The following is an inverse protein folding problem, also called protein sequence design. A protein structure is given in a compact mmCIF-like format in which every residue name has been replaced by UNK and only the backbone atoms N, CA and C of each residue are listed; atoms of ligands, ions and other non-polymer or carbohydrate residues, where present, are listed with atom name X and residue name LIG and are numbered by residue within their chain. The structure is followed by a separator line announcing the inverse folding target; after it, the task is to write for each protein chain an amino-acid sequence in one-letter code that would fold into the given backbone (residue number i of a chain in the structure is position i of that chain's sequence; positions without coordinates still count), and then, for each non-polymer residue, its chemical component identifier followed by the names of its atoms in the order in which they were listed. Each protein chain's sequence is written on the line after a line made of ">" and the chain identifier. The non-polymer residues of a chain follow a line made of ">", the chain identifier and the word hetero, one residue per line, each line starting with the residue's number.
data_IF_810937226543
#
_entry.id   IF_810937226543
#
_cell.length_a   1.000
_cell.length_b   1.000
_cell.length_c   1.000
_cell.angle_alpha   90.00
_cell.angle_beta   90.00
_cell.angle_gamma   90.00
#
_symmetry.space_group_name_H-M   'P 1'
#
loop_
_entity.id
_entity.type
_entity.pdbx_description
1 polymer ?
#
# COMPACT_ATOMS: atom_id res chain seq x y z
N UNK A 1 -5.01 -24.85 1.15
CA UNK A 1 -5.09 -24.89 3.12
C UNK A 1 -3.14 -24.97 3.23
N UNK A 2 -3.20 -24.31 4.00
CA UNK A 2 -1.63 -24.34 4.75
C UNK A 2 -1.12 -25.88 4.81
N UNK A 3 0.23 -25.88 4.21
CA UNK A 3 1.02 -27.35 4.35
C UNK A 3 1.12 -27.37 5.95
N UNK A 4 0.43 -28.41 6.19
CA UNK A 4 1.02 -28.82 8.55
C UNK A 4 2.21 -29.12 8.45
N UNK A 5 3.26 -29.01 7.63
CA UNK A 5 4.58 -29.54 7.93
C UNK A 5 5.46 -28.20 8.00
N UNK A 6 4.78 -27.27 7.05
CA UNK A 6 5.58 -25.87 7.20
C UNK A 6 4.83 -25.17 8.15
N UNK A 7 3.93 -25.68 9.00
CA UNK A 7 3.56 -24.50 10.22
C UNK A 7 4.32 -24.43 11.05
N UNK A 8 4.83 -23.16 11.45
CA UNK A 8 5.35 -23.15 12.88
C UNK A 8 4.23 -23.13 13.88
N UNK A 9 4.87 -24.42 15.29
CA UNK A 9 3.93 -24.08 16.34
C UNK A 9 3.68 -23.27 16.94
N UNK A 10 4.71 -22.48 16.96
CA UNK A 10 4.43 -20.95 17.62
C UNK A 10 3.87 -20.28 17.06
N UNK A 11 4.14 -19.41 15.89
CA UNK A 11 2.83 -19.03 14.61
C UNK A 11 1.48 -19.21 15.05
N UNK A 12 1.42 -20.70 14.61
CA UNK A 12 0.20 -21.13 15.62
C UNK A 12 -0.89 -20.60 16.66
N UNK A 13 0.12 -21.19 17.77
CA UNK A 13 -0.40 -20.75 19.17
C UNK A 13 -0.16 -18.93 19.16
N UNK A 14 0.79 -18.15 18.50
CA UNK A 14 -0.15 -16.59 18.51
C UNK A 14 -1.26 -16.34 17.65
N UNK A 15 -1.38 -16.80 17.12
CA UNK A 15 -2.71 -16.55 15.76
C UNK A 15 -4.12 -17.50 16.76
N UNK A 16 -4.07 -18.23 17.21
CA UNK A 16 -5.09 -18.60 18.33
C UNK A 16 -5.69 -17.66 19.29
N UNK A 17 -4.20 -17.26 20.03
CA UNK A 17 -4.23 -16.29 21.43
C UNK A 17 -5.21 -15.43 20.29
N UNK A 18 -4.46 -14.54 19.48
CA UNK A 18 -5.23 -13.16 18.86
C UNK A 18 -6.35 -13.58 18.58
N UNK A 19 -6.94 -14.51 17.87
CA UNK A 19 -8.16 -14.80 17.71
C UNK A 19 -9.16 -15.00 18.85
N UNK A 20 -8.53 -15.12 20.01
CA UNK A 20 -9.21 -15.32 21.10
C UNK A 20 -9.40 -16.85 21.41
N UNK A 21 -8.79 -17.54 21.37
CA UNK A 21 -8.99 -18.88 21.63
C UNK A 21 -7.95 -19.09 22.77
N UNK A 22 -8.66 -20.29 23.65
CA UNK A 22 -7.94 -20.14 25.21
C UNK A 22 -7.44 -21.55 25.34
N UNK A 23 -6.18 -21.01 25.89
CA UNK A 23 -5.25 -22.33 26.34
C UNK A 23 -6.00 -22.55 27.60
N UNK A 24 -6.54 -23.97 27.26
CA UNK A 24 -7.26 -24.65 28.77
C UNK A 24 -6.05 -25.78 29.44
N UNK A 25 -4.65 -25.71 29.12
CA UNK A 25 -3.75 -26.58 29.79
C UNK A 25 -3.26 -27.51 29.17
N UNK A 26 -2.01 -28.65 29.76
CA UNK A 26 -1.82 -29.46 28.62
C UNK A 26 -0.24 -29.64 29.90
N UNK A 27 0.83 -30.42 29.59
CA UNK A 27 2.10 -30.96 29.70
C UNK A 27 2.52 -29.56 29.16
N UNK A 28 3.28 -28.61 30.03
CA UNK A 28 3.46 -27.39 29.89
C UNK A 28 4.60 -27.40 28.85
N UNK A 29 5.69 -28.37 29.21
CA UNK A 29 6.88 -28.77 28.07
C UNK A 29 6.22 -29.51 26.65
N UNK A 30 5.12 -30.26 26.43
CA UNK A 30 5.05 -30.84 25.24
C UNK A 30 4.29 -30.53 23.94
N UNK A 31 2.63 -30.14 25.00
CA UNK A 31 1.93 -29.67 23.59
C UNK A 31 0.88 -28.71 25.25
N UNK A 32 0.01 -28.16 23.90
CA UNK A 32 -0.73 -26.80 24.40
C UNK A 32 -2.11 -27.43 24.19
N UNK A 33 -3.35 -27.60 25.03
CA UNK A 33 -4.34 -27.74 24.61
C UNK A 33 -5.18 -26.04 24.71
N UNK A 34 -6.17 -25.75 23.03
CA UNK A 34 -6.49 -24.68 22.75
C UNK A 34 -8.27 -25.34 22.84
N UNK A 35 -8.97 -23.83 22.90
CA UNK A 35 -10.26 -24.21 22.51
C UNK A 35 -11.06 -23.13 22.16
N UNK A 36 -11.79 -23.11 21.20
CA UNK A 36 -12.52 -21.81 20.59
C UNK A 36 -13.09 -21.10 21.53
N UNK A 37 -13.07 -19.76 21.39
CA UNK A 37 -14.11 -18.89 22.15
C UNK A 37 -15.30 -18.37 21.77
N UNK A 38 -16.00 -19.41 21.19
CA UNK A 38 -17.35 -19.15 21.55
C UNK A 38 -18.34 -20.49 22.40
N UNK A 39 -17.14 -21.48 22.70
CA UNK A 39 -17.15 -22.95 23.50
C UNK A 39 -18.35 -23.63 23.01
N UNK A 40 -17.62 -24.22 21.11
CA UNK A 40 -18.40 -24.08 20.22
C UNK A 40 -17.87 -26.01 21.36
N UNK A 41 -19.04 -26.85 21.29
CA UNK A 41 -19.03 -28.31 21.87
C UNK A 41 -18.11 -29.12 20.76
N UNK A 42 -17.08 -29.38 21.39
CA UNK A 42 -16.05 -30.48 20.65
C UNK A 42 -14.79 -30.59 19.94
N UNK A 43 -14.18 -29.08 19.65
CA UNK A 43 -13.46 -28.46 18.77
C UNK A 43 -12.10 -28.41 19.87
N UNK A 44 -11.31 -29.12 19.65
CA UNK A 44 -10.12 -28.78 20.85
C UNK A 44 -9.04 -29.42 19.83
N UNK A 45 -7.87 -28.13 19.94
CA UNK A 45 -7.05 -28.28 19.05
C UNK A 45 -5.82 -28.57 20.17
N UNK A 46 -4.87 -29.75 20.29
CA UNK A 46 -3.47 -29.69 20.63
C UNK A 46 -2.42 -29.04 19.43
N UNK A 47 -1.60 -28.44 20.38
CA UNK A 47 -0.69 -27.86 19.58
C UNK A 47 0.49 -27.82 20.07
N UNK A 48 1.91 -28.39 19.39
CA UNK A 48 3.27 -28.43 20.46
C UNK A 48 3.46 -27.66 20.85
N UNK A 49 4.30 -27.31 21.76
CA UNK A 49 5.30 -26.34 22.28
C UNK A 49 6.48 -26.03 21.26
N UNK A 50 7.01 -26.77 20.13
CA UNK A 50 8.39 -27.00 19.14
C UNK A 50 7.89 -27.59 18.39
N UNK A 51 9.06 -27.61 17.56
CA UNK A 51 9.13 -28.72 16.37
C UNK A 51 10.13 -29.55 16.51
N UNK A 52 10.50 -29.96 17.76
CA UNK A 52 11.71 -30.68 18.30
C UNK A 52 10.97 -32.57 18.10
N UNK A 53 9.30 -32.24 18.53
CA UNK A 53 8.94 -33.76 19.02
C UNK A 53 8.67 -34.54 17.79
N UNK A 54 8.98 -35.59 17.37
CA UNK A 54 8.58 -36.92 16.52
C UNK A 54 7.26 -36.98 16.26
N UNK A 55 6.12 -36.56 17.15
CA UNK A 55 4.63 -35.90 16.98
C UNK A 55 4.02 -34.83 16.53
N UNK A 56 5.28 -34.23 15.96
CA UNK A 56 4.30 -32.63 15.96
C UNK A 56 4.01 -32.88 15.02
N UNK A 57 4.41 -32.66 13.85
CA UNK A 57 3.58 -33.06 12.12
C UNK A 57 2.10 -33.59 12.27
N UNK A 58 2.17 -35.11 13.06
CA UNK A 58 0.57 -35.34 12.94
C UNK A 58 -0.16 -34.42 14.08
N UNK A 59 0.24 -33.82 14.71
CA UNK A 59 -0.36 -32.79 15.88
C UNK A 59 -0.97 -31.75 15.12
N UNK A 60 0.13 -31.16 14.18
CA UNK A 60 -0.05 -29.94 13.59
C UNK A 60 -1.15 -30.34 12.29
N UNK A 61 -0.74 -31.12 11.97
CA UNK A 61 -2.08 -31.66 10.77
C UNK A 61 -3.54 -32.01 11.47
N UNK A 62 -3.42 -32.76 12.55
CA UNK A 62 -4.87 -32.62 13.28
C UNK A 62 -5.39 -31.30 13.35
N UNK A 63 -4.81 -30.64 14.03
CA UNK A 63 -4.54 -29.27 14.40
C UNK A 63 -5.29 -28.13 13.04
N UNK A 64 -4.70 -28.54 12.22
CA UNK A 64 -5.37 -27.48 10.55
C UNK A 64 -6.47 -28.10 10.10
N UNK A 65 -6.52 -29.56 10.27
CA UNK A 65 -8.02 -30.25 10.29
C UNK A 65 -9.33 -29.70 10.79
N UNK A 66 -8.77 -29.91 12.49
CA UNK A 66 -9.97 -29.60 12.99
C UNK A 66 -10.07 -27.82 12.95
N UNK A 67 -9.66 -27.16 12.94
CA UNK A 67 -9.58 -25.68 12.22
C UNK A 67 -10.27 -25.73 11.27
N UNK A 68 -9.89 -26.88 9.70
CA UNK A 68 -10.55 -26.23 8.39
C UNK A 68 -12.31 -27.02 8.72
N UNK A 69 -12.47 -27.89 9.79
CA UNK A 69 -14.05 -28.53 9.79
C UNK A 69 -14.93 -27.46 11.26
N UNK A 70 -14.24 -26.14 11.97
CA UNK A 70 -14.75 -26.00 12.74
C UNK A 70 -15.67 -24.79 11.92
N UNK A 71 -16.69 -24.49 12.68
CA UNK A 71 -17.55 -23.44 11.79
C UNK A 71 -17.47 -21.87 12.61
N UNK A 72 -16.45 -22.05 13.38
CA UNK A 72 -16.70 -20.87 14.30
C UNK A 72 -15.14 -19.52 12.87
N UNK A 73 -16.03 -18.40 12.89
CA UNK A 73 -15.50 -17.45 12.01
C UNK A 73 -13.90 -17.47 12.01
N UNK A 74 -13.17 -17.19 13.20
CA UNK A 74 -11.90 -17.02 13.79
C UNK A 74 -10.78 -18.35 13.18
N UNK A 75 -11.83 -19.48 12.87
CA UNK A 75 -10.48 -20.75 12.54
C UNK A 75 -10.46 -20.59 11.09
N UNK A 76 -11.45 -19.93 10.42
CA UNK A 76 -11.35 -19.31 8.66
C UNK A 76 -10.14 -18.17 8.53
N UNK A 77 -10.15 -17.49 9.41
CA UNK A 77 -8.97 -16.30 9.77
C UNK A 77 -7.52 -16.58 10.34
N UNK A 78 -7.51 -17.83 10.68
CA UNK A 78 -6.37 -18.70 11.33
C UNK A 78 -5.66 -19.26 9.95
N UNK A 79 -6.79 -19.81 9.73
CA UNK A 79 -5.88 -20.76 8.58
C UNK A 79 -5.73 -19.72 7.20
N UNK A 80 -6.16 -18.85 7.04
CA UNK A 80 -5.86 -17.85 5.87
C UNK A 80 -4.38 -17.25 6.46
N UNK A 81 -4.48 -16.81 7.89
CA UNK A 81 -3.14 -16.04 7.66
C UNK A 81 -1.78 -17.08 8.29
N UNK A 82 -2.31 -18.54 8.40
CA UNK A 82 -0.75 -19.31 7.97
C UNK A 82 -0.74 -19.84 6.85
N UNK A 83 -1.93 -19.74 5.34
CA UNK A 83 -1.68 -19.55 4.24
C UNK A 83 -0.75 -18.80 3.56
N UNK A 84 -1.44 -17.72 4.11
CA UNK A 84 -0.69 -15.99 3.37
C UNK A 84 0.07 -15.52 4.83
N UNK A 85 1.36 -15.63 4.77
CA UNK A 85 2.09 -15.31 6.02
C UNK A 85 2.25 -13.86 5.67
N UNK A 86 1.68 -13.12 6.45
CA UNK A 86 2.13 -11.38 6.49
C UNK A 86 1.50 -10.36 7.64
N UNK A 87 1.67 -9.19 7.32
CA UNK A 87 1.23 -8.36 8.05
C UNK A 87 -0.43 -7.93 7.70
N UNK A 88 -1.12 -8.14 8.77
CA UNK A 88 -2.47 -7.77 8.28
C UNK A 88 -3.14 -6.41 8.34
N UNK A 89 -3.02 -5.76 7.17
CA UNK A 89 -4.65 -4.53 7.93
C UNK A 89 -5.69 -4.54 7.21
N UNK A 90 -6.62 -3.91 8.37
CA UNK A 90 -7.97 -4.28 7.94
C UNK A 90 -8.85 -3.17 8.81
N UNK A 91 -8.88 -2.53 6.93
CA UNK A 91 -10.12 -1.46 6.69
C UNK A 91 -11.72 -1.88 7.14
N UNK A 92 -12.29 -0.97 8.04
CA UNK A 92 -13.81 -1.30 8.03
C UNK A 92 -14.45 0.18 7.68
N UNK A 93 -15.90 0.30 7.48
CA UNK A 93 -16.93 1.51 7.18
C UNK A 93 -17.87 1.32 7.63
N UNK A 94 -18.31 2.00 8.82
CA UNK A 94 -19.78 2.21 9.13
C UNK A 94 -20.92 2.91 8.14
N UNK A 95 -21.79 1.70 7.47
CA UNK A 95 -22.31 2.26 6.38
C UNK A 95 -23.65 2.34 6.92
N UNK A 96 -25.36 3.39 6.48
CA UNK A 96 -26.19 3.71 7.10
C UNK A 96 -26.72 2.90 6.04
N UNK A 97 -26.96 1.59 7.01
CA UNK A 97 -28.32 0.45 6.15
C UNK A 97 -28.23 -0.88 6.71
N UNK A 98 -28.56 -1.75 6.61
CA UNK A 98 -28.83 -3.00 6.91
C UNK A 98 -27.60 -3.57 7.32
N UNK A 99 -27.66 -4.08 8.23
CA UNK A 99 -26.05 -5.12 8.82
C UNK A 99 -26.38 -5.73 7.43
N UNK A 100 -25.09 -6.29 7.37
CA UNK A 100 -23.79 -7.01 6.46
C UNK A 100 -24.37 -6.78 5.33
N UNK A 101 -24.97 -5.40 5.03
CA UNK A 101 -24.79 -4.94 3.32
C UNK A 101 -23.88 -4.17 2.91
N UNK A 102 -23.36 -3.65 1.87
CA UNK A 102 -22.71 -2.88 1.41
C UNK A 102 -23.30 -2.35 0.52
N UNK A 103 -23.19 -0.89 -0.50
CA UNK A 103 -23.47 -0.99 -1.59
C UNK A 103 -22.23 -0.81 -2.60
N UNK A 104 -22.59 -1.08 -4.03
CA UNK A 104 -21.15 -1.31 -4.43
C UNK A 104 -20.56 -0.12 -4.72
N UNK A 105 -21.34 0.72 -4.33
CA UNK A 105 -19.99 2.23 -4.67
C UNK A 105 -19.33 2.53 -3.31
N UNK A 106 -19.90 2.00 -2.83
CA UNK A 106 -19.11 1.69 -0.94
C UNK A 106 -17.86 0.37 -0.68
N UNK A 107 -18.29 -0.46 -1.78
CA UNK A 107 -17.24 -1.60 -1.76
C UNK A 107 -16.33 -1.41 -2.75
N UNK A 108 -16.35 -0.67 -3.52
CA UNK A 108 -15.28 -0.26 -4.40
C UNK A 108 -14.50 0.75 -4.23
N UNK A 109 -15.18 2.07 -3.24
CA UNK A 109 -14.43 2.99 -2.17
C UNK A 109 -13.87 2.70 -1.40
N UNK A 110 -14.18 1.75 -0.28
CA UNK A 110 -13.34 0.90 0.14
C UNK A 110 -11.66 0.14 -0.50
N UNK A 111 -12.49 0.08 -1.27
CA UNK A 111 -11.30 -0.76 -2.14
C UNK A 111 -10.24 0.20 -2.20
N UNK A 112 -10.37 1.28 -3.00
CA UNK A 112 -9.90 2.11 -3.99
C UNK A 112 -8.98 2.29 -2.78
N UNK A 113 -9.92 2.99 -1.55
CA UNK A 113 -8.87 3.75 -0.02
C UNK A 113 -8.05 3.05 0.33
N UNK A 114 -8.22 1.96 0.77
CA UNK A 114 -7.21 0.34 1.17
C UNK A 114 -5.86 0.61 0.11
N UNK A 115 -6.19 0.24 -1.21
CA UNK A 115 -4.77 0.35 -2.25
C UNK A 115 -4.42 1.64 -2.42
N UNK A 116 -5.18 2.71 -2.45
CA UNK A 116 -4.26 4.18 -1.98
C UNK A 116 -3.16 4.50 -0.81
N UNK A 117 -3.84 4.12 0.54
CA UNK A 117 -3.37 3.90 1.38
C UNK A 117 -2.00 3.07 2.02
N UNK A 118 -1.93 1.74 0.99
CA UNK A 118 -0.79 1.14 1.04
C UNK A 118 0.11 1.72 0.14
N UNK A 119 -0.38 2.03 -1.53
CA UNK A 119 0.41 2.78 -2.28
C UNK A 119 1.27 4.02 -1.56
N UNK A 120 0.26 5.06 -0.37
CA UNK A 120 1.18 5.94 -0.23
C UNK A 120 1.85 5.59 1.09
N UNK A 121 2.31 4.54 1.94
CA UNK A 121 2.51 3.67 2.64
C UNK A 121 4.52 3.49 2.06
N UNK A 122 4.17 3.11 1.16
CA UNK A 122 4.65 2.01 0.22
C UNK A 122 5.81 3.63 -0.01
N UNK A 123 5.23 4.52 -0.98
CA UNK A 123 5.97 5.71 -1.10
C UNK A 123 6.86 6.40 -0.38
N UNK A 124 5.91 6.89 1.03
CA UNK A 124 6.71 7.27 2.44
C UNK A 124 7.65 6.34 2.81
N UNK A 125 7.43 5.47 2.70
CA UNK A 125 8.42 4.18 3.39
C UNK A 125 10.18 4.05 2.10
N UNK A 126 9.79 5.00 1.44
CA UNK A 126 10.92 5.03 0.24
C UNK A 126 11.88 6.50 0.00
N UNK A 127 10.72 7.31 0.72
CA UNK A 127 11.00 8.74 0.58
C UNK A 127 9.62 9.34 1.09
N UNK A 128 10.31 10.23 2.01
CA UNK A 128 9.11 11.41 2.35
C UNK A 128 8.59 12.40 1.98
N UNK A 129 7.58 13.07 1.46
CA UNK A 129 6.83 13.93 0.86
C UNK A 129 5.39 14.63 0.94
N UNK A 130 5.07 15.75 1.44
CA UNK A 130 4.45 16.05 1.40
C UNK A 130 3.12 15.67 0.28
N UNK A 131 3.57 15.39 -1.24
CA UNK A 131 2.61 15.04 -2.27
C UNK A 131 3.42 14.70 -3.30
N UNK A 132 2.98 13.12 -3.59
CA UNK A 132 3.91 12.03 -4.10
C UNK A 132 3.70 12.48 -6.41
N UNK A 133 2.29 12.57 -6.45
CA UNK A 133 1.69 12.62 -7.49
C UNK A 133 1.68 11.55 -8.25
N UNK A 134 2.39 11.00 -9.98
CA UNK A 134 3.09 10.29 -10.27
C UNK A 134 3.77 9.74 -9.77
N UNK A 135 4.69 10.95 -8.51
CA UNK A 135 6.18 9.87 -8.37
C UNK A 135 5.92 8.29 -7.94
N UNK A 136 6.82 7.56 -7.92
CA UNK A 136 7.29 6.24 -7.56
C UNK A 136 6.22 5.30 -7.54
N UNK A 137 4.90 5.56 -8.38
CA UNK A 137 4.14 5.12 -8.88
C UNK A 137 4.41 3.11 -9.67
N UNK A 138 5.32 3.56 -10.00
CA UNK A 138 5.79 2.15 -10.11
C UNK A 138 6.01 1.14 -9.44
N UNK A 139 7.07 2.15 -8.10
CA UNK A 139 7.24 1.34 -7.05
C UNK A 139 6.51 0.95 -5.78
N UNK A 140 5.34 2.12 -5.96
CA UNK A 140 4.35 1.35 -5.26
C UNK A 140 3.44 0.39 -5.80
N UNK A 141 3.54 -0.17 -7.22
CA UNK A 141 3.00 -0.70 -7.52
C UNK A 141 3.84 -2.37 -7.47
N UNK A 142 4.73 -2.07 -8.05
CA UNK A 142 5.69 -3.56 -7.37
C UNK A 142 5.83 -4.07 -5.34
N UNK A 143 4.92 -2.77 -4.95
CA UNK A 143 4.72 -3.15 -3.02
C UNK A 143 3.47 -4.03 -3.04
N UNK A 144 2.46 -3.29 -4.04
CA UNK A 144 1.22 -3.95 -4.05
C UNK A 144 1.13 -4.88 -4.85
N UNK A 145 1.59 -5.38 -5.86
CA UNK A 145 1.53 -6.55 -6.41
C UNK A 145 1.84 -7.78 -5.77
N UNK A 146 2.51 -7.67 -4.73
CA UNK A 146 2.54 -8.52 -3.43
C UNK A 146 1.57 -8.86 -2.06
N UNK A 147 0.52 -7.75 -2.49
CA UNK A 147 -0.08 -7.87 -1.91
C UNK A 147 -1.27 -8.38 -1.74
N UNK A 148 -1.90 -8.97 -0.72
CA UNK A 148 -3.17 -10.77 -1.17
C UNK A 148 -4.37 -9.45 -0.48
N UNK A 149 -5.21 -9.65 -1.16
CA UNK A 149 -6.83 -8.73 -0.19
C UNK A 149 -7.76 -10.48 -0.02
N UNK A 150 -8.48 -10.07 0.88
CA UNK A 150 -9.69 -10.47 1.26
C UNK A 150 -10.54 -9.85 1.64
N UNK A 151 -11.51 -9.87 1.07
CA UNK A 151 -13.03 -9.21 0.84
C UNK A 151 -13.70 -10.13 2.33
N UNK A 152 -13.55 -9.43 3.18
CA UNK A 152 -14.94 -10.18 3.95
C UNK A 152 -15.97 -9.33 4.14
N UNK A 153 -16.94 -10.90 3.39
CA UNK A 153 -18.08 -10.52 3.45
C UNK A 153 -18.70 -9.52 4.84
N UNK A 154 -19.67 -7.95 4.74
CA UNK A 154 -20.13 -7.73 6.06
C UNK A 154 -20.70 -8.46 6.85
N UNK A 155 -19.58 -8.41 8.13
CA UNK A 155 -20.21 -9.54 9.18
C UNK A 155 -19.92 -8.43 10.52
N UNK A 156 -21.13 -8.44 10.97
CA UNK A 156 -21.01 -7.71 12.36
C UNK A 156 -20.63 -6.25 12.10
N UNK A 157 -20.07 -5.66 11.28
CA UNK A 157 -19.31 -4.11 11.33
C UNK A 157 -19.17 -3.45 10.23
N UNK A 158 -20.32 -3.49 8.81
CA UNK A 158 -20.24 -2.82 7.75
C UNK A 158 -19.21 -3.21 7.17
N UNK A 159 -18.98 -2.79 5.96
CA UNK A 159 -18.17 -3.34 4.84
C UNK A 159 -16.51 -3.31 5.13
N UNK A 160 -15.75 -4.13 4.98
CA UNK A 160 -14.68 -4.95 5.84
C UNK A 160 -13.29 -4.98 4.03
N UNK A 161 -12.56 -5.01 4.74
CA UNK A 161 -11.54 -5.42 3.48
C UNK A 161 -10.19 -5.88 4.42
N UNK A 162 -9.76 -7.09 4.18
CA UNK A 162 -8.30 -7.57 5.16
C UNK A 162 -7.51 -7.49 3.68
N UNK A 163 -6.23 -6.35 3.95
CA UNK A 163 -5.04 -6.83 2.96
C UNK A 163 -3.90 -7.84 4.19
N UNK A 164 -2.92 -8.77 3.42
CA UNK A 164 -1.72 -9.47 3.86
C UNK A 164 -0.71 -8.34 3.29
N UNK A 165 0.38 -8.03 3.68
CA UNK A 165 1.22 -7.20 3.03
C UNK A 165 2.56 -8.44 3.41
N UNK A 166 3.79 -8.26 2.45
CA UNK A 166 4.47 -9.50 2.15
C UNK A 166 5.39 -8.92 3.88
N UNK A 167 6.06 -10.34 4.56
CA UNK A 167 6.70 -9.73 5.72
C UNK A 167 7.71 -10.29 5.88
N UNK A 168 8.85 -10.39 6.06
CA UNK A 168 9.52 -8.83 6.22
C UNK A 168 9.55 -7.92 5.04
N UNK A 169 9.73 -8.14 4.18
CA UNK A 169 9.94 -7.60 2.95
C UNK A 169 9.29 -5.40 2.64
N UNK A 170 8.10 -6.02 2.77
CA UNK A 170 6.73 -5.16 2.92
C UNK A 170 7.01 -4.27 4.36
N UNK A 171 7.66 -4.71 5.43
CA UNK A 171 7.66 -3.87 6.64
C UNK A 171 7.57 -2.75 6.81
N UNK A 172 8.57 -1.89 6.09
CA UNK A 172 8.98 -0.24 5.79
C UNK A 172 7.84 0.58 5.50
N UNK A 173 6.82 -0.09 4.74
CA UNK A 173 5.44 0.64 4.16
C UNK A 173 4.88 0.53 4.77
N UNK A 174 4.38 -0.99 5.56
CA UNK A 174 3.48 -0.71 6.94
C UNK A 174 3.71 0.24 7.95
N UNK A 175 5.26 -0.49 8.72
CA UNK A 175 5.34 0.84 9.73
C UNK A 175 5.49 2.30 9.69
N UNK A 176 5.55 2.47 8.47
CA UNK A 176 5.52 4.23 7.73
C UNK A 176 4.37 4.15 8.03
N UNK A 177 3.13 3.62 7.44
CA UNK A 177 1.84 3.61 6.98
C UNK A 177 1.43 3.99 7.87
N UNK A 178 1.27 3.00 9.37
CA UNK A 178 0.95 3.41 10.67
C UNK A 178 1.51 4.86 11.40
N UNK A 179 2.77 4.88 10.88
CA UNK A 179 2.95 6.01 12.07
C UNK A 179 2.65 7.30 11.22
N UNK A 180 2.10 7.74 9.74
CA UNK A 180 1.67 8.06 8.95
C UNK A 180 0.33 8.58 9.90
N UNK A 181 -0.98 7.51 9.63
CA UNK A 181 -1.90 7.74 9.99
C UNK A 181 -1.74 7.96 11.57
N UNK A 182 -1.00 7.77 12.13
CA UNK A 182 -1.35 7.96 13.84
C UNK A 182 -0.63 9.41 14.14
N UNK A 183 0.29 10.16 12.99
CA UNK A 183 0.54 11.64 12.85
C UNK A 183 -0.78 12.25 12.29
N UNK A 184 -1.42 12.03 11.48
CA UNK A 184 -2.18 12.39 10.58
C UNK A 184 -3.79 12.68 12.11
N UNK A 185 -3.83 11.36 12.77
CA UNK A 185 -5.33 11.15 13.55
C UNK A 185 -4.68 12.67 14.58
N UNK A 186 -3.46 12.65 15.28
CA UNK A 186 -2.70 13.50 16.05
C UNK A 186 -3.84 15.22 15.54
N UNK A 187 -2.97 15.00 14.10
CA UNK A 187 -2.87 16.13 13.68
C UNK A 187 -4.42 17.15 13.02
N UNK A 188 -5.13 15.80 13.00
CA UNK A 188 -6.97 16.34 13.26
C UNK A 188 -6.97 16.72 14.51
N UNK A 189 -6.74 16.03 15.10
CA UNK A 189 -7.30 16.18 17.08
C UNK A 189 -6.95 17.46 17.04
N UNK A 190 -5.59 18.05 16.72
CA UNK A 190 -4.80 19.30 17.47
C UNK A 190 -6.03 20.50 16.46
N UNK A 191 -6.23 19.98 15.21
CA UNK A 191 -6.39 21.26 14.08
C UNK A 191 -7.84 21.20 15.01
N UNK A 192 -8.92 20.32 15.41
CA UNK A 192 -10.68 20.67 15.78
C UNK A 192 -10.09 21.89 17.06
N UNK A 193 -8.82 20.86 18.21
CA UNK A 193 -8.86 21.94 19.62
C UNK A 193 -8.03 23.13 19.61
N UNK A 194 -6.68 23.83 18.83
CA UNK A 194 -6.17 24.68 18.42
C UNK A 194 -5.98 25.79 17.16
N UNK A 195 -5.80 25.24 16.42
CA UNK A 195 -6.15 26.20 15.24
C UNK A 195 -5.18 26.09 13.99
N UNK A 196 -4.06 25.59 14.34
CA UNK A 196 -3.12 26.05 13.40
C UNK A 196 -2.55 24.76 12.00
N UNK A 197 -2.70 24.91 10.85
CA UNK A 197 -2.09 23.89 10.03
C UNK A 197 -0.70 23.05 10.23
N UNK A 198 -0.15 23.86 11.14
CA UNK A 198 1.18 23.18 10.90
C UNK A 198 1.79 21.92 11.54
N UNK A 199 0.70 21.49 12.11
CA UNK A 199 0.51 19.77 12.82
C UNK A 199 0.29 18.88 11.82
N UNK A 200 -0.08 19.40 10.26
CA UNK A 200 -0.23 18.41 8.84
C UNK A 200 1.22 18.22 8.41
N UNK A 201 2.24 19.85 8.58
CA UNK A 201 3.62 19.98 7.97
C UNK A 201 4.27 19.36 8.94
N UNK A 202 4.42 19.16 10.13
CA UNK A 202 5.31 17.92 10.64
C UNK A 202 5.14 16.81 10.40
N UNK A 203 3.75 16.51 10.23
CA UNK A 203 3.44 14.56 10.16
C UNK A 203 3.74 14.69 8.67
N UNK A 204 4.37 15.24 7.84
CA UNK A 204 5.31 14.69 6.31
C UNK A 204 6.36 14.60 7.06
N UNK A 205 6.86 14.53 8.11
CA UNK A 205 8.34 13.73 8.82
C UNK A 205 7.96 12.34 9.15
N UNK A 206 6.69 12.06 9.27
CA UNK A 206 6.31 10.70 9.59
C UNK A 206 5.92 9.82 8.58
N UNK A 207 5.41 10.64 7.34
CA UNK A 207 4.86 10.12 6.18
C UNK A 207 3.85 10.40 6.01
N UNK A 208 3.02 11.19 6.09
CA UNK A 208 1.76 12.18 5.92
C UNK A 208 1.68 12.59 4.33
N UNK A 209 1.15 12.34 3.63
CA UNK A 209 1.60 13.08 2.37
C UNK A 209 -0.58 13.28 1.85
N UNK A 210 -0.52 13.96 0.92
CA UNK A 210 -1.87 14.28 0.33
C UNK A 210 -2.55 13.08 -0.04
N UNK A 211 -1.58 11.70 -0.90
CA UNK A 211 -2.68 10.80 -1.58
C UNK A 211 -3.19 10.00 -0.06
N UNK A 212 -2.33 9.65 1.04
CA UNK A 212 -2.52 9.44 2.54
C UNK A 212 -4.10 9.96 2.70
N UNK A 213 -3.93 11.26 2.73
CA UNK A 213 -5.17 12.36 3.52
C UNK A 213 -6.26 12.12 2.55
N UNK A 214 -6.16 11.97 1.25
CA UNK A 214 -7.57 11.60 0.15
C UNK A 214 -7.90 10.06 0.94
N UNK A 215 -7.33 9.10 0.69
CA UNK A 215 -7.18 7.69 0.80
C UNK A 215 -7.95 7.67 2.20
N UNK A 216 -8.05 8.81 3.35
CA UNK A 216 -8.45 8.54 4.87
C UNK A 216 -9.97 9.16 4.28
N UNK A 217 -10.28 10.27 3.68
CA UNK A 217 -10.74 11.22 3.24
C UNK A 217 -12.23 10.03 2.64
N UNK A 218 -11.58 9.65 1.21
CA UNK A 218 -12.60 8.66 0.61
C UNK A 218 -13.03 7.63 1.67
N UNK A 219 -12.38 7.00 2.79
CA UNK A 219 -12.82 5.92 4.03
C UNK A 219 -13.59 6.30 4.72
N UNK A 220 -13.90 7.86 4.80
CA UNK A 220 -14.55 8.31 5.91
C UNK A 220 -16.24 9.16 4.95
N UNK A 221 -15.86 9.48 3.82
CA UNK A 221 -16.79 9.66 3.24
C UNK A 221 -17.89 8.92 3.07
N UNK A 222 -19.37 9.35 3.49
CA UNK A 222 -20.68 8.55 3.43
C UNK A 222 -21.02 7.61 4.57
N UNK A 223 -20.02 7.76 5.37
CA UNK A 223 -20.00 6.25 6.56
C UNK A 223 -20.43 7.31 7.98
N UNK A 224 -20.45 6.66 8.89
CA UNK A 224 -21.02 6.97 10.22
C UNK A 224 -19.50 7.06 11.50
N UNK A 225 -18.65 6.19 10.54
CA UNK A 225 -17.20 5.95 11.26
C UNK A 225 -16.50 5.23 10.48
N UNK A 226 -15.30 4.81 10.47
CA UNK A 226 -14.12 4.03 9.44
C UNK A 226 -13.10 4.09 10.38
N UNK A 227 -12.43 2.81 9.92
CA UNK A 227 -10.90 2.76 10.73
C UNK A 227 -10.41 1.95 10.20
N UNK A 228 -8.57 1.86 10.60
CA UNK A 228 -7.91 0.56 10.08
C UNK A 228 -7.35 0.03 11.97
N UNK A 229 -7.57 -0.96 11.56
CA UNK A 229 -6.82 -2.28 12.52
C UNK A 229 -5.52 -2.74 12.09
N UNK A 230 -4.21 -2.87 12.63
CA UNK A 230 -3.45 -3.15 11.91
C UNK A 230 -2.72 -4.44 12.85
N UNK A 231 -2.47 -5.94 12.71
CA UNK A 231 -2.03 -7.18 13.09
C UNK A 231 -0.78 -7.65 12.59
N UNK A 232 0.39 -7.65 12.91
CA UNK A 232 2.08 -7.95 12.88
C UNK A 232 1.81 -9.16 12.48
N UNK A 233 2.51 -9.41 11.44
CA UNK A 233 2.99 -10.97 11.63
C UNK A 233 3.17 -11.64 12.47
N UNK A 234 2.54 -12.93 12.91
CA UNK A 234 3.11 -13.60 13.59
C UNK A 234 4.55 -14.65 13.38
N UNK A 235 4.58 -14.71 12.43
CA UNK A 235 6.21 -15.30 12.07
C UNK A 235 7.04 -14.77 11.51
N UNK A 236 6.44 -12.98 11.13
CA UNK A 236 7.96 -12.15 11.40
C UNK A 236 8.07 -11.26 12.46
N UNK A 237 6.92 -11.70 13.68
CA UNK A 237 7.05 -10.89 14.93
C UNK A 237 6.96 -9.55 14.73
N UNK A 238 7.15 -8.77 16.03
CA UNK A 238 6.40 -7.17 16.32
C UNK A 238 7.78 -6.38 15.82
N UNK A 239 7.85 -5.77 14.84
CA UNK A 239 8.46 -4.35 14.55
C UNK A 239 9.10 -3.65 15.72
N UNK A 240 10.32 -3.72 15.38
CA UNK A 240 11.06 -2.34 16.64
C UNK A 240 9.86 -1.11 16.26
N UNK A 241 9.86 -0.44 18.03
CA UNK A 241 9.14 0.73 18.66
C UNK A 241 7.42 0.45 18.42
N UNK A 242 6.96 -0.90 18.18
CA UNK A 242 5.60 -0.81 18.29
C UNK A 242 5.22 -1.39 19.70
N UNK A 243 5.80 -2.41 20.02
CA UNK A 243 5.83 -3.31 21.20
C UNK A 243 4.22 -4.09 21.03
N UNK A 244 3.52 -4.58 22.44
CA UNK A 244 2.44 -5.74 21.77
C UNK A 244 1.39 -4.45 21.85
N UNK A 245 1.13 -3.70 21.95
CA UNK A 245 0.05 -2.43 21.75
C UNK A 245 -1.11 -2.85 20.76
N UNK A 246 -2.16 -2.47 20.78
CA UNK A 246 -3.48 -2.81 19.73
C UNK A 246 -3.25 -1.80 19.25
N UNK A 247 -2.82 -1.90 17.61
CA UNK A 247 -3.30 -0.46 16.61
C UNK A 247 -4.58 -0.33 16.26
N UNK A 248 -5.36 -0.04 16.28
CA UNK A 248 -6.73 0.44 15.83
C UNK A 248 -6.87 2.07 15.69
N UNK A 249 -6.84 2.96 14.47
CA UNK A 249 -7.39 3.70 14.62
C UNK A 249 -8.48 4.50 13.69
N UNK A 250 -9.58 5.27 14.14
CA UNK A 250 -10.69 5.83 13.84
C UNK A 250 -10.85 6.92 13.30
N UNK A 251 -11.63 7.13 12.64
CA UNK A 251 -11.77 8.42 11.69
C UNK A 251 -13.76 8.77 11.29
N UNK A 252 -14.18 9.74 11.74
CA UNK A 252 -14.99 10.27 11.59
C UNK A 252 -15.77 11.11 10.45
N UNK A 253 -17.06 11.54 10.40
CA UNK A 253 -17.51 12.15 9.53
C UNK A 253 -16.54 13.50 9.49
N UNK A 254 -16.96 14.11 11.34
CA UNK A 254 -16.40 15.47 11.86
C UNK A 254 -14.93 16.10 11.01
N UNK A 255 -13.98 14.67 10.51
CA UNK A 255 -12.65 14.91 10.46
C UNK A 255 -12.87 15.29 9.15
N UNK A 256 -13.50 15.35 8.07
CA UNK A 256 -13.86 15.86 7.17
C UNK A 256 -13.18 17.30 6.61
N UNK A 257 -13.94 18.41 7.36
CA UNK A 257 -13.07 19.52 6.65
C UNK A 257 -11.36 19.72 7.03
N UNK A 258 -11.26 19.16 8.17
CA UNK A 258 -9.62 19.18 8.43
C UNK A 258 -8.92 18.37 7.28
N UNK A 259 -9.14 16.66 7.39
CA UNK A 259 -8.99 15.99 6.07
C UNK A 259 -8.78 16.93 4.80
N UNK A 260 -9.73 17.78 4.18
CA UNK A 260 -9.44 18.41 2.53
C UNK A 260 -8.70 19.88 3.27
N UNK A 261 -8.63 20.28 4.24
CA UNK A 261 -7.67 21.51 4.19
C UNK A 261 -5.98 20.67 3.98
N UNK A 262 -6.05 19.67 4.90
CA UNK A 262 -4.73 19.00 4.64
C UNK A 262 -4.50 18.55 3.10
N UNK A 263 -4.96 17.96 2.87
CA UNK A 263 -4.96 17.69 1.20
C UNK A 263 -4.53 18.65 0.79
N UNK A 264 -5.24 19.61 0.75
CA UNK A 264 -5.04 21.18 -0.07
C UNK A 264 -3.51 21.67 0.27
N UNK A 265 -3.27 21.89 1.55
CA UNK A 265 -2.28 22.04 2.21
C UNK A 265 -0.93 21.31 1.71
N UNK A 266 -0.87 19.92 1.65
CA UNK A 266 0.58 19.56 1.28
C UNK A 266 0.47 19.55 -0.14
N UNK A 267 -0.19 19.47 -0.94
CA UNK A 267 0.15 20.00 -2.21
C UNK A 267 0.36 21.03 -3.03
N UNK A 268 0.46 21.74 -2.22
CA UNK A 268 1.05 23.26 -2.18
C UNK A 268 2.47 23.47 -1.66
N UNK A 269 2.51 22.67 -0.61
CA UNK A 269 4.07 22.37 0.07
C UNK A 269 5.12 21.77 -0.43
N UNK A 270 4.42 20.97 -1.62
CA UNK A 270 5.66 20.03 -2.11
C UNK A 270 6.18 20.51 -3.33
N UNK A 271 7.93 20.91 -3.88
CA UNK A 271 8.22 22.03 -4.75
C UNK A 271 8.37 21.03 -5.72
N UNK A 272 8.47 22.01 -6.33
CA UNK A 272 9.25 21.55 -8.01
C UNK A 272 10.19 20.19 -7.85
N UNK A 273 10.60 19.37 -8.65
CA UNK A 273 11.56 18.56 -8.33
C UNK A 273 12.42 19.06 -9.41
N UNK A 274 13.80 19.45 -9.43
CA UNK A 274 14.58 19.47 -10.54
C UNK A 274 15.34 17.77 -11.04
N UNK A 275 15.08 17.56 -12.32
CA UNK A 275 15.36 16.14 -12.39
C UNK A 275 16.46 16.39 -14.36
N UNK A 276 16.51 15.25 -14.73
CA UNK A 276 17.32 15.09 -15.72
C UNK A 276 16.86 13.88 -16.13
N UNK A 277 16.02 14.11 -16.67
CA UNK A 277 15.06 12.66 -17.57
C UNK A 277 15.98 12.03 -18.75
N UNK A 278 15.73 10.58 -19.02
CA UNK A 278 16.48 10.04 -20.17
C UNK A 278 15.05 9.47 -20.32
N UNK A 279 14.55 9.59 -22.03
CA UNK A 279 12.96 8.91 -22.22
C UNK A 279 12.89 9.13 -24.14
N UNK A 280 11.83 8.24 -23.91
CA UNK A 280 11.75 7.76 -25.64
C UNK A 280 10.40 9.22 -25.92
N UNK A 281 10.47 9.58 -27.00
CA UNK A 281 9.61 10.45 -27.75
C UNK A 281 8.68 9.57 -28.07
N UNK A 282 7.46 9.58 -27.94
CA UNK A 282 6.09 8.85 -27.72
C UNK A 282 4.70 9.40 -28.40
N UNK A 283 4.77 10.98 -28.12
CA UNK A 283 3.83 11.79 -28.98
C UNK A 283 4.52 12.65 -29.01
N UNK A 284 4.02 13.43 -30.30
CA UNK A 284 4.27 14.93 -30.92
C UNK A 284 3.00 15.40 -30.61
N UNK A 285 2.99 16.94 -30.34
CA UNK A 285 1.90 17.72 -31.22
C UNK A 285 1.95 19.32 -31.32
N UNK A 286 2.14 19.89 -32.57
CA UNK A 286 2.35 21.45 -32.91
C UNK A 286 1.05 21.88 -33.74
N UNK A 287 0.84 23.09 -33.41
CA UNK A 287 -0.29 23.55 -34.44
C UNK A 287 0.01 24.08 -35.87
N UNK A 288 1.11 24.72 -35.68
CA UNK A 288 1.79 25.26 -36.68
C UNK A 288 3.01 24.63 -36.99
N UNK A 289 3.65 24.90 -38.50
CA UNK A 289 4.68 24.24 -38.82
C UNK A 289 6.03 24.56 -38.49
N UNK A 290 5.91 25.69 -37.21
CA UNK A 290 6.95 26.08 -36.64
C UNK A 290 6.53 26.76 -35.40
N UNK A 291 7.26 27.05 -34.54
CA UNK A 291 7.37 27.24 -33.13
C UNK A 291 7.45 26.09 -32.23
N UNK A 292 6.69 26.83 -30.57
CA UNK A 292 7.25 25.63 -29.61
C UNK A 292 5.49 24.56 -29.96
N UNK A 293 6.38 23.45 -29.09
CA UNK A 293 5.57 22.48 -29.64
C UNK A 293 5.32 21.39 -28.25
N UNK A 294 4.32 20.60 -28.02
CA UNK A 294 3.88 19.56 -27.10
C UNK A 294 4.51 18.32 -27.20
N UNK A 295 5.63 17.92 -26.26
CA UNK A 295 5.82 16.39 -26.49
C UNK A 295 5.25 15.52 -25.40
N UNK A 296 5.03 13.84 -25.78
CA UNK A 296 5.05 13.37 -24.63
C UNK A 296 6.13 12.16 -24.71
N UNK A 297 7.44 12.38 -23.03
CA UNK A 297 7.78 11.43 -22.79
C UNK A 297 7.50 9.93 -22.54
N UNK A 298 7.62 8.85 -22.76
CA UNK A 298 7.96 7.66 -21.95
C UNK A 298 9.39 8.11 -21.32
N UNK A 299 9.79 7.52 -19.86
CA UNK A 299 11.02 8.10 -19.12
C UNK A 299 11.16 6.72 -18.68
N UNK A 300 12.80 6.62 -19.51
CA UNK A 300 13.56 5.35 -19.39
C UNK A 300 14.34 5.45 -17.76
N UNK A 301 14.58 7.37 -17.35
CA UNK A 301 15.38 6.74 -16.27
C UNK A 301 15.25 7.98 -15.80
N UNK A 302 15.61 8.69 -14.61
CA UNK A 302 16.49 9.97 -14.09
C UNK A 302 14.86 10.64 -13.79
N UNK A 303 13.70 9.96 -13.56
CA UNK A 303 12.28 10.65 -13.15
C UNK A 303 11.78 9.49 -12.61
N UNK A 304 11.47 9.76 -11.13
CA UNK A 304 10.17 8.17 -10.66
C UNK A 304 8.94 8.56 -11.55
N UNK A 305 8.55 8.95 -12.58
CA UNK A 305 7.35 8.71 -13.58
C UNK A 305 7.65 7.99 -14.50
N UNK A 306 6.33 7.35 -15.19
CA UNK A 306 5.80 6.61 -16.36
C UNK A 306 5.87 7.37 -17.71
N UNK A 307 5.36 8.70 -17.72
CA UNK A 307 5.67 9.45 -18.75
C UNK A 307 5.11 11.09 -18.05
N UNK A 308 5.94 12.09 -19.31
CA UNK A 308 5.96 13.04 -18.90
C UNK A 308 5.30 14.17 -20.00
N UNK A 309 4.86 15.12 -19.81
CA UNK A 309 4.43 16.14 -20.49
C UNK A 309 5.65 17.17 -20.80
N UNK A 310 6.00 17.67 -21.74
CA UNK A 310 7.00 18.80 -21.43
C UNK A 310 6.88 19.59 -23.04
N UNK A 311 6.52 21.05 -23.02
CA UNK A 311 6.67 21.79 -24.30
C UNK A 311 7.85 22.53 -24.26
N UNK A 312 8.25 22.14 -25.60
CA UNK A 312 9.27 22.90 -26.25
C UNK A 312 9.65 23.71 -27.42
N UNK A 313 10.72 24.91 -27.03
CA UNK A 313 10.95 25.55 -27.89
C UNK A 313 11.03 24.73 -29.30
N UNK A 314 10.98 26.03 -30.60
CA UNK A 314 11.29 25.16 -31.88
C UNK A 314 11.67 24.44 -32.44
N UNK A 315 13.35 24.60 -31.97
CA UNK A 315 14.35 24.19 -31.97
C UNK A 315 14.19 22.55 -31.62
N UNK A 316 14.11 22.73 -30.03
CA UNK A 316 14.32 21.68 -29.50
C UNK A 316 13.07 20.40 -30.37
N UNK A 317 12.17 20.99 -30.20
CA UNK A 317 11.15 19.99 -30.78
C UNK A 317 11.04 19.51 -31.96
N UNK A 318 12.18 20.09 -33.39
CA UNK A 318 12.25 19.40 -34.39
C UNK A 318 13.15 18.18 -33.62
N UNK A 319 14.24 18.71 -32.87
CA UNK A 319 14.84 17.44 -32.07
C UNK A 319 14.84 16.21 -31.96
N UNK A 320 13.60 17.02 -31.08
CA UNK A 320 12.60 15.37 -30.30
C UNK A 320 11.74 14.96 -31.40
N UNK A 321 11.29 15.32 -32.56
CA UNK A 321 10.93 14.72 -33.81
C UNK A 321 11.53 13.56 -34.81
N UNK A 322 13.36 14.16 -34.45
CA UNK A 322 14.14 13.28 -35.24
C UNK A 322 14.39 12.25 -34.29
N UNK A 323 14.35 12.40 -32.79
CA UNK A 323 14.24 11.16 -31.98
C UNK A 323 13.12 10.41 -32.42
N UNK A 324 11.71 11.04 -32.10
CA UNK A 324 10.68 10.12 -32.51
C UNK A 324 11.21 9.34 -33.77
N UNK A 325 11.21 9.67 -34.96
CA UNK A 325 11.00 9.01 -35.89
C UNK A 325 12.56 7.76 -35.84
N UNK A 326 13.54 8.46 -35.23
CA UNK A 326 14.89 7.24 -35.31
C UNK A 326 14.36 6.49 -34.40
N UNK A 327 14.03 6.40 -33.37
CA UNK A 327 13.49 5.47 -31.96
C UNK A 327 15.03 6.15 -31.63
N UNK A 328 15.28 7.13 -30.88
CA UNK A 328 16.66 7.40 -30.42
C UNK A 328 16.08 7.54 -29.18
N UNK A 329 16.07 7.39 -27.69
CA UNK A 329 16.41 8.22 -26.67
C UNK A 329 16.95 9.51 -26.58
N UNK A 330 16.13 10.32 -25.57
CA UNK A 330 16.85 11.98 -25.78
C UNK A 330 17.03 11.95 -23.78
N UNK A 331 18.21 13.10 -23.74
CA UNK A 331 17.87 13.62 -22.68
C UNK A 331 17.30 14.62 -22.40
N UNK A 332 16.75 15.07 -21.07
CA UNK A 332 16.27 16.77 -21.23
C UNK A 332 16.53 17.05 -19.66
N UNK A 333 16.86 18.46 -19.11
CA UNK A 333 16.81 18.37 -18.26
C UNK A 333 15.57 19.51 -17.72
N UNK A 334 15.19 20.01 -16.30
CA UNK A 334 14.00 20.44 -15.99
C UNK A 334 13.63 20.33 -14.55
N UNK A 335 12.23 20.60 -14.33
CA UNK A 335 11.69 20.82 -12.95
C UNK A 335 10.50 20.03 -13.61
N UNK A 336 10.23 18.90 -12.44
CA UNK A 336 8.95 18.77 -12.19
C UNK A 336 8.27 19.13 -11.58
N UNK A 337 6.71 19.56 -12.32
CA UNK A 337 6.16 20.64 -11.45
C UNK A 337 4.61 19.81 -10.73
N UNK A 338 4.95 20.55 -9.62
CA UNK A 338 3.02 19.23 -8.70
C UNK A 338 2.00 19.23 -9.26
N UNK A 339 1.73 20.77 -9.94
CA UNK A 339 0.57 20.82 -10.73
C UNK A 339 0.53 19.91 -12.01
N UNK A 340 -0.64 19.25 -12.04
CA UNK A 340 -1.08 17.77 -12.97
C UNK A 340 0.17 16.73 -12.33
N UNK A 341 0.37 16.73 -11.06
CA UNK A 341 0.75 14.97 -10.62
C UNK A 341 2.35 14.90 -10.94
N UNK A 342 3.47 15.74 -10.77
CA UNK A 342 4.34 15.53 -11.54
C UNK A 342 4.75 14.92 -12.98
N UNK A 343 3.80 15.09 -13.74
CA UNK A 343 3.71 14.45 -15.31
C UNK A 343 4.31 15.80 -16.00
N UNK A 344 4.18 16.81 -15.64
CA UNK A 344 4.86 18.22 -16.51
C UNK A 344 6.42 18.70 -15.96
N UNK A 345 7.00 18.72 -17.40
CA UNK A 345 8.14 19.58 -16.76
C UNK A 345 8.18 20.60 -17.32
N UNK A 346 8.46 21.98 -16.18
CA UNK A 346 8.93 23.12 -16.08
C UNK A 346 10.28 22.84 -16.50
N UNK A 347 10.27 24.80 -17.70
CA UNK A 347 11.47 25.23 -17.39
C UNK A 347 12.20 24.72 -18.99
N UNK A 348 12.01 23.22 -19.87
CA UNK A 348 12.68 22.18 -20.19
C UNK A 348 13.99 23.16 -20.45
N UNK A 349 15.38 22.25 -20.72
CA UNK A 349 16.51 23.10 -21.35
C UNK A 349 17.75 21.81 -21.49
N UNK A 350 18.40 21.99 -22.42
CA UNK A 350 19.43 20.95 -22.32
C UNK A 350 19.07 19.25 -23.67
N UNK A 351 18.38 19.78 -24.21
CA UNK A 351 17.73 18.16 -25.09
C UNK A 351 18.69 18.22 -25.82
N UNK A 352 19.20 17.17 -26.08
CA UNK A 352 20.07 15.74 -26.46
C UNK A 352 19.82 15.05 -27.24
N UNK A 353 19.95 14.49 -28.32
CA UNK A 353 19.99 13.02 -28.59
C UNK A 353 21.02 12.05 -28.01
N UNK A 354 20.69 11.11 -27.50
CA UNK A 354 21.22 10.15 -26.86
C UNK A 354 21.93 9.31 -28.40
N UNK A 355 23.07 8.79 -28.60
CA UNK A 355 23.30 7.89 -29.82
C UNK A 355 23.06 6.54 -29.62
N UNK A 356 22.31 5.84 -30.12
CA UNK A 356 22.14 4.69 -29.62
C UNK A 356 23.68 3.68 -30.17
N UNK A 357 24.33 3.31 -28.37
CA UNK A 357 24.85 2.35 -28.75
C UNK A 357 24.37 0.63 -28.83
N UNK A 358 24.82 0.25 -30.29
CA UNK A 358 24.05 -0.93 -30.49
C UNK A 358 23.58 -1.95 -30.08
N UNK A 359 22.25 -2.73 -29.79
CA UNK A 359 22.58 -3.69 -29.67
C UNK A 359 22.51 -4.46 -28.19
N UNK A 360 22.87 -4.18 -27.21
CA UNK A 360 23.36 -4.79 -26.22
C UNK A 360 21.84 -4.25 -24.90
N UNK A 361 22.67 -2.63 -24.61
CA UNK A 361 21.88 -1.87 -23.31
C UNK A 361 20.66 -1.67 -23.57
N UNK A 362 20.13 -1.69 -25.33
CA UNK A 362 18.74 -1.53 -25.38
C UNK A 362 18.09 -2.22 -25.54
N UNK A 363 18.33 -3.30 -25.75
CA UNK A 363 17.13 -4.57 -25.72
C UNK A 363 17.10 -4.60 -23.68
N UNK A 364 18.00 -4.85 -23.20
CA UNK A 364 18.23 -4.74 -21.67
C UNK A 364 17.24 -3.93 -20.93
N UNK A 365 17.05 -2.86 -21.38
CA UNK A 365 16.55 -1.62 -20.67
C UNK A 365 15.01 -1.83 -21.36
N UNK A 366 14.75 -2.30 -22.33
CA UNK A 366 13.21 -2.65 -22.79
C UNK A 366 13.04 -3.94 -22.23
N UNK A 367 13.53 -4.92 -22.08
CA UNK A 367 13.32 -6.25 -21.60
C UNK A 367 13.55 -6.27 -19.91
N UNK A 368 14.02 -5.44 -18.95
CA UNK A 368 13.94 -5.10 -17.42
C UNK A 368 12.21 -4.67 -17.27
N UNK A 369 11.92 -3.97 -18.23
CA UNK A 369 9.92 -3.30 -18.36
C UNK A 369 9.56 -3.79 -18.91
N UNK A 370 9.49 -5.00 -19.51
CA UNK A 370 8.44 -5.76 -20.59
C UNK A 370 7.74 -6.88 -19.74
N UNK A 371 8.53 -7.26 -18.77
CA UNK A 371 8.05 -8.65 -17.93
C UNK A 371 6.33 -8.22 -16.65
N UNK A 372 6.50 -6.93 -16.94
CA UNK A 372 4.92 -6.65 -16.40
C UNK A 372 3.79 -6.67 -17.14
N UNK A 373 3.26 -6.54 -18.53
CA UNK A 373 2.39 -6.43 -19.50
C UNK A 373 2.21 -7.83 -20.72
N UNK A 374 3.01 -9.27 -20.40
CA UNK A 374 2.36 -10.16 -21.33
C UNK A 374 1.66 -10.84 -20.16
N UNK A 375 0.33 -11.01 -19.52
CA UNK A 375 0.05 -12.57 -19.51
C UNK A 375 -1.49 -11.86 -19.56
N UNK A 376 -2.41 -12.48 -20.28
CA UNK A 376 -3.87 -12.17 -21.13
C UNK A 376 -4.98 -13.00 -20.15
#
# INVERSE_FOLDING_TARGET
>A
MPDPATVDPAVLATLLARHGWIRRGGPAARYGRWTPPDDEPGTSLLVPADDGFDDAVELLTDAVTALSRSRTPSARSILLALAVPGDELRWHRDLPGPADTAPWDDAERLQRAARTMLAAGAKAGRTRAAYYGARLDGHAGEFLDRVLVVEQGAVDQGAALTAHTPAPEGRTAVTTLVRALEALRDAVDYRRVSGGPEAFENAVQAGVSRELVQSVEDLVRGTTGAGLAVAWSAAAGIPGGFGDRRITLDFSPGDLPALAEAADLLERLEPAVAVTVTGLVVRLKRADPGGPGSVRLRVLGGAEVRELKVRLPDPDYRLAAEAHLAGLPVRLSGRLEPRGGFRRLGRPHGLELLPGRADGDHEQLLKGLGDGDEQI
#
